data_IF_454412384631
#
_entry.id   IF_454412384631
#
_cell.length_a   1.000
_cell.length_b   1.000
_cell.length_c   1.000
_cell.angle_alpha   90.00
_cell.angle_beta   90.00
_cell.angle_gamma   90.00
#
_symmetry.space_group_name_H-M   'P 1'
#
loop_
_entity.id
_entity.type
_entity.pdbx_description
1 polymer ?
#
# COMPACT_ATOMS: atom_id res chain seq x y z
N UNK A 1 -3.86 -33.43 -12.08
CA UNK A 1 -3.52 -32.03 -12.50
C UNK A 1 -4.44 -31.40 -13.25
N UNK A 2 -4.11 -32.09 -14.96
CA UNK A 2 -4.36 -31.58 -16.10
C UNK A 2 -6.03 -31.46 -16.01
N UNK A 3 -6.93 -32.14 -15.23
CA UNK A 3 -8.55 -32.39 -15.40
C UNK A 3 -9.05 -30.46 -14.03
N UNK A 4 -7.83 -30.31 -13.66
CA UNK A 4 -8.30 -29.58 -12.58
C UNK A 4 -7.85 -27.91 -13.78
N UNK A 5 -6.93 -28.18 -14.34
CA UNK A 5 -6.45 -26.83 -14.98
C UNK A 5 -7.59 -26.55 -16.12
N UNK A 6 -7.61 -27.78 -16.69
CA UNK A 6 -8.68 -27.68 -17.83
C UNK A 6 -10.43 -27.43 -17.08
N UNK A 7 -10.61 -27.26 -16.38
CA UNK A 7 -11.63 -27.12 -15.56
C UNK A 7 -11.84 -24.91 -15.32
N UNK A 8 -10.38 -24.95 -14.82
CA UNK A 8 -9.94 -23.35 -14.70
C UNK A 8 -10.59 -22.76 -16.32
N UNK A 9 -9.97 -23.36 -16.62
CA UNK A 9 -9.67 -22.87 -18.41
C UNK A 9 -11.55 -22.82 -19.35
N UNK A 10 -12.50 -23.45 -18.20
CA UNK A 10 -13.52 -23.77 -18.36
C UNK A 10 -14.09 -24.26 -19.82
N UNK A 11 -13.26 -25.26 -19.87
CA UNK A 11 -12.88 -26.50 -21.48
C UNK A 11 -14.03 -27.49 -20.99
N UNK A 12 -14.46 -28.02 -22.34
CA UNK A 12 -15.08 -29.48 -21.75
C UNK A 12 -14.40 -30.67 -21.94
N UNK A 13 -14.37 -30.81 -20.74
CA UNK A 13 -13.20 -32.21 -20.80
C UNK A 13 -13.85 -33.49 -21.53
N UNK A 14 -14.98 -34.05 -21.84
CA UNK A 14 -15.50 -34.61 -22.76
C UNK A 14 -15.10 -34.72 -24.11
N UNK A 15 -15.22 -33.50 -24.46
CA UNK A 15 -14.53 -33.51 -25.82
C UNK A 15 -13.03 -33.20 -25.56
N UNK A 16 -12.08 -32.71 -25.05
CA UNK A 16 -10.65 -32.71 -25.12
C UNK A 16 -10.42 -34.29 -24.64
N UNK A 17 -11.02 -35.02 -23.75
CA UNK A 17 -11.06 -36.71 -24.06
C UNK A 17 -10.48 -36.95 -25.35
N UNK A 18 -11.19 -36.63 -26.48
CA UNK A 18 -11.47 -37.33 -27.91
C UNK A 18 -10.42 -36.83 -28.81
N UNK A 19 -9.29 -35.39 -27.93
CA UNK A 19 -8.29 -34.80 -29.15
C UNK A 19 -7.08 -35.16 -28.44
N UNK A 20 -5.89 -35.05 -29.89
CA UNK A 20 -5.03 -35.18 -29.03
C UNK A 20 -3.94 -34.30 -28.35
N UNK A 21 -3.12 -34.86 -27.60
CA UNK A 21 -2.24 -34.29 -26.50
C UNK A 21 -1.78 -32.85 -26.48
N UNK A 22 -2.07 -32.60 -27.90
CA UNK A 22 -0.99 -31.08 -28.05
C UNK A 22 -2.11 -30.19 -27.95
N UNK A 23 -3.50 -30.37 -27.97
CA UNK A 23 -4.41 -29.47 -27.83
C UNK A 23 -5.11 -29.83 -26.38
N UNK A 24 -5.18 -30.66 -25.78
CA UNK A 24 -5.20 -30.45 -24.30
C UNK A 24 -3.64 -29.84 -23.61
N UNK A 25 -2.74 -29.68 -23.82
CA UNK A 25 -1.88 -28.70 -23.46
C UNK A 25 -2.05 -27.35 -23.75
N UNK A 26 -2.29 -27.07 -24.63
CA UNK A 26 -3.20 -25.48 -25.02
C UNK A 26 -3.90 -25.13 -23.74
N UNK A 27 -5.18 -25.93 -23.64
CA UNK A 27 -6.03 -25.65 -22.80
C UNK A 27 -5.90 -26.11 -21.10
N UNK A 28 -4.97 -26.60 -21.08
CA UNK A 28 -4.38 -26.65 -19.98
C UNK A 28 -3.42 -25.31 -18.99
N UNK A 29 -2.76 -24.86 -20.38
CA UNK A 29 -2.34 -23.43 -20.61
C UNK A 29 -3.08 -21.93 -19.93
N UNK A 30 -4.24 -22.33 -20.48
CA UNK A 30 -5.55 -21.22 -20.61
C UNK A 30 -5.51 -21.62 -18.95
N UNK A 31 -6.19 -22.83 -18.65
CA UNK A 31 -6.48 -22.79 -17.01
C UNK A 31 -5.28 -21.89 -16.41
N UNK A 32 -3.53 -22.31 -16.20
CA UNK A 32 -3.18 -21.31 -15.94
C UNK A 32 -2.95 -20.35 -15.97
N UNK A 33 -3.01 -19.57 -16.92
CA UNK A 33 -3.69 -17.85 -17.14
C UNK A 33 -4.52 -17.42 -16.10
N UNK A 34 -5.58 -18.06 -15.72
CA UNK A 34 -6.94 -17.64 -15.08
C UNK A 34 -6.38 -17.86 -12.99
N UNK A 35 -5.35 -19.01 -13.58
CA UNK A 35 -5.39 -19.63 -11.80
C UNK A 35 -4.33 -18.49 -11.46
N UNK A 36 -3.31 -18.56 -11.78
CA UNK A 36 -1.98 -17.19 -11.48
C UNK A 36 -2.21 -16.21 -10.94
N UNK A 37 -3.31 -15.36 -11.76
CA UNK A 37 -4.18 -13.83 -11.16
C UNK A 37 -4.93 -14.35 -10.11
N UNK A 38 -5.59 -15.25 -10.00
CA UNK A 38 -6.33 -15.38 -9.03
C UNK A 38 -5.88 -15.79 -7.82
N UNK A 39 -4.78 -16.44 -7.72
CA UNK A 39 -3.92 -16.52 -6.76
C UNK A 39 -3.28 -15.73 -6.21
N UNK A 40 -2.65 -14.67 -6.97
CA UNK A 40 -2.49 -13.46 -6.72
C UNK A 40 -3.10 -12.61 -5.67
N UNK A 41 -4.65 -12.00 -6.94
CA UNK A 41 -5.68 -11.46 -6.38
C UNK A 41 -5.99 -12.23 -4.53
N UNK A 42 -5.90 -13.50 -4.27
CA UNK A 42 -6.10 -13.91 -2.75
C UNK A 42 -4.84 -13.18 -2.17
N UNK A 43 -3.20 -13.28 -2.31
CA UNK A 43 -2.73 -12.41 -1.16
C UNK A 43 -2.92 -11.48 -1.12
N UNK A 44 -2.78 -10.29 -2.52
CA UNK A 44 -3.17 -9.30 -2.47
C UNK A 44 -4.10 -8.72 -1.67
N UNK A 45 -5.63 -9.22 -1.78
CA UNK A 45 -6.87 -8.79 -1.05
C UNK A 45 -6.57 -9.18 0.72
N UNK A 46 -6.31 -10.68 1.02
CA UNK A 46 -5.61 -10.95 2.11
C UNK A 46 -5.20 -9.86 2.85
N UNK A 47 -3.82 -9.59 2.54
CA UNK A 47 -2.87 -8.48 3.02
C UNK A 47 -3.87 -7.37 2.81
N UNK A 48 -4.49 -6.52 2.06
CA UNK A 48 -5.64 -5.62 2.03
C UNK A 48 -6.11 -5.35 3.07
N UNK A 49 -6.99 -6.56 3.23
CA UNK A 49 -7.92 -6.40 4.69
C UNK A 49 -7.50 -7.00 6.00
N UNK A 50 -5.90 -7.21 6.32
CA UNK A 50 -5.11 -7.24 7.13
C UNK A 50 -4.04 -6.01 7.66
N UNK A 51 -4.43 -5.10 6.41
CA UNK A 51 -4.25 -3.40 6.62
C UNK A 51 -5.02 -2.81 7.47
N UNK A 52 -6.32 -3.34 7.26
CA UNK A 52 -7.51 -2.57 7.69
C UNK A 52 -8.36 -3.00 9.44
N UNK A 53 -7.92 -1.74 10.01
CA UNK A 53 -8.39 -1.72 11.81
C UNK A 53 -9.45 -2.53 12.01
N UNK A 54 -10.43 -2.57 11.27
CA UNK A 54 -11.20 -3.18 11.91
C UNK A 54 -11.56 -4.93 11.34
N UNK A 55 -10.69 -5.09 10.79
CA UNK A 55 -10.86 -6.60 10.25
C UNK A 55 -9.20 -7.58 10.38
N UNK A 56 -8.57 -6.49 11.42
CA UNK A 56 -6.76 -6.95 11.79
C UNK A 56 -7.36 -7.85 13.06
N UNK A 57 -7.71 -8.06 13.76
CA UNK A 57 -7.60 -8.61 15.38
C UNK A 57 -8.55 -10.18 14.22
N UNK A 58 -8.77 -10.61 13.31
CA UNK A 58 -9.30 -12.21 13.05
C UNK A 58 -8.75 -12.13 11.86
N UNK A 59 -8.56 -12.84 11.69
CA UNK A 59 -6.86 -13.50 10.20
C UNK A 59 -7.86 -14.50 9.67
N UNK A 60 -9.01 -15.13 10.08
CA UNK A 60 -9.92 -15.97 9.29
C UNK A 60 -11.08 -14.75 8.42
N UNK A 61 -11.23 -13.85 8.49
CA UNK A 61 -12.23 -12.64 8.38
C UNK A 61 -11.24 -12.43 7.19
N UNK A 62 -9.63 -12.18 7.17
CA UNK A 62 -9.03 -11.57 6.01
C UNK A 62 -8.48 -12.72 4.76
N UNK A 63 -8.49 -14.00 5.26
CA UNK A 63 -8.38 -15.43 4.46
C UNK A 63 -10.16 -15.04 3.51
N UNK A 64 -10.79 -15.13 4.02
CA UNK A 64 -12.08 -15.49 3.55
C UNK A 64 -12.49 -14.68 2.77
N UNK A 65 -12.16 -13.09 3.23
CA UNK A 65 -12.61 -12.27 1.89
C UNK A 65 -11.40 -12.12 0.67
N UNK A 66 -10.35 -12.55 1.49
CA UNK A 66 -9.33 -12.57 0.13
C UNK A 66 -9.57 -13.91 -0.85
N UNK A 67 -10.60 -14.72 -0.01
CA UNK A 67 -11.17 -16.25 -1.03
C UNK A 67 -11.94 -15.71 -1.96
N UNK A 68 -13.25 -14.68 -1.54
CA UNK A 68 -14.25 -13.95 -2.12
C UNK A 68 -13.86 -13.21 -3.09
N UNK A 69 -12.96 -12.36 -2.87
CA UNK A 69 -12.15 -11.38 -3.85
C UNK A 69 -11.68 -12.26 -5.40
N UNK A 70 -10.55 -13.55 -5.02
CA UNK A 70 -10.22 -14.16 -5.75
C UNK A 70 -10.96 -15.25 -6.46
N UNK A 71 -12.01 -15.51 -5.97
CA UNK A 71 -13.27 -16.21 -6.77
C UNK A 71 -13.64 -14.89 -7.61
N UNK A 72 -13.74 -13.74 -7.63
CA UNK A 72 -14.86 -12.75 -8.29
C UNK A 72 -13.32 -13.07 -9.33
N UNK A 73 -12.31 -12.61 -8.91
CA UNK A 73 -10.97 -12.17 -10.44
C UNK A 73 -11.25 -13.68 -10.91
N UNK A 74 -11.40 -14.68 -10.38
CA UNK A 74 -11.01 -16.10 -11.19
C UNK A 74 -12.60 -16.27 -12.14
N UNK A 75 -13.79 -15.47 -11.23
CA UNK A 75 -14.73 -15.70 -12.00
C UNK A 75 -14.80 -14.84 -13.86
N UNK A 76 -13.81 -13.73 -13.82
CA UNK A 76 -14.25 -12.89 -14.51
C UNK A 76 -13.05 -13.19 -15.36
N UNK A 77 -11.67 -13.82 -15.04
CA UNK A 77 -11.24 -14.16 -16.30
C UNK A 77 -11.57 -15.62 -17.36
N UNK A 78 -11.88 -15.93 -16.33
CA UNK A 78 -12.72 -17.26 -16.85
C UNK A 78 -13.67 -17.11 -17.57
N UNK A 79 -14.28 -16.10 -17.34
CA UNK A 79 -15.32 -15.45 -18.76
C UNK A 79 -14.67 -14.71 -19.83
N UNK A 80 -13.71 -14.28 -19.46
CA UNK A 80 -12.89 -13.71 -20.74
C UNK A 80 -12.16 -14.58 -21.68
N UNK A 81 -11.37 -15.59 -20.99
CA UNK A 81 -11.28 -16.81 -21.82
C UNK A 81 -12.34 -17.45 -22.26
N UNK A 82 -13.34 -17.92 -21.80
CA UNK A 82 -14.24 -18.63 -22.63
C UNK A 82 -14.84 -17.67 -23.36
N UNK A 83 -14.89 -16.42 -23.77
CA UNK A 83 -15.53 -15.55 -24.60
C UNK A 83 -14.53 -15.44 -25.88
N UNK A 84 -13.21 -15.77 -25.71
CA UNK A 84 -12.14 -16.19 -26.80
C UNK A 84 -12.47 -17.56 -27.75
N UNK A 85 -13.09 -17.19 -28.61
CA UNK A 85 -13.92 -17.95 -30.05
C UNK A 85 -12.78 -17.57 -30.76
N UNK A 86 -11.70 -18.82 -31.16
CA UNK A 86 -10.80 -18.59 -33.03
C UNK A 86 -11.75 -18.86 -33.86
N UNK A 87 -11.93 -17.51 -34.63
CA UNK A 87 -11.86 -17.48 -35.90
C UNK A 87 -10.99 -17.61 -36.78
N UNK A 88 -11.38 -18.47 -37.82
CA UNK A 88 -10.56 -18.91 -38.61
C UNK A 88 -9.42 -18.47 -39.71
N UNK A 89 -9.31 -17.13 -39.79
CA UNK A 89 -8.64 -16.43 -40.15
C UNK A 89 -7.65 -15.21 -39.63
N UNK A 90 -5.94 -15.51 -39.71
CA UNK A 90 -5.47 -14.65 -38.68
C UNK A 90 -5.63 -12.68 -38.74
N UNK A 91 -5.92 -12.64 -40.40
CA UNK A 91 -5.92 -11.05 -40.64
C UNK A 91 -7.40 -10.53 -40.06
N UNK A 92 -8.44 -11.15 -39.75
CA UNK A 92 -9.48 -10.56 -39.06
C UNK A 92 -9.46 -10.27 -37.75
N UNK A 93 -8.35 -11.13 -36.90
CA UNK A 93 -8.46 -11.14 -35.36
C UNK A 93 -7.94 -10.09 -34.51
N UNK A 94 -6.94 -9.39 -35.98
CA UNK A 94 -6.75 -8.16 -34.83
C UNK A 94 -7.67 -7.02 -35.07
N UNK A 95 -8.79 -7.27 -36.03
CA UNK A 95 -9.75 -6.20 -36.06
C UNK A 95 -10.77 -6.23 -34.87
N UNK A 96 -11.01 -7.20 -34.17
CA UNK A 96 -11.86 -7.89 -33.25
C UNK A 96 -11.67 -6.95 -32.04
N UNK A 97 -12.67 -5.97 -31.58
CA UNK A 97 -13.24 -5.01 -30.49
C UNK A 97 -12.61 -6.26 -29.28
N UNK A 98 -13.21 -6.96 -29.45
CA UNK A 98 -12.76 -8.00 -27.55
C UNK A 98 -11.40 -8.27 -27.41
N UNK A 99 -10.81 -8.50 -28.49
CA UNK A 99 -9.13 -8.73 -28.12
C UNK A 99 -8.87 -7.33 -27.16
N UNK A 100 -8.98 -5.75 -27.78
CA UNK A 100 -8.92 -4.86 -27.14
C UNK A 100 -9.50 -4.43 -25.98
N UNK A 101 -10.54 -4.80 -25.80
CA UNK A 101 -11.54 -4.73 -24.26
C UNK A 101 -10.63 -5.87 -23.50
N UNK A 102 -10.38 -7.52 -23.70
CA UNK A 102 -9.50 -7.43 -22.87
C UNK A 102 -8.03 -7.10 -22.36
N UNK A 103 -7.20 -6.67 -23.44
CA UNK A 103 -6.05 -5.60 -22.74
C UNK A 103 -6.27 -4.31 -22.05
N UNK A 104 -7.47 -4.00 -22.37
CA UNK A 104 -8.05 -2.67 -21.47
C UNK A 104 -8.73 -3.12 -19.91
N UNK A 105 -9.16 -4.35 -20.05
CA UNK A 105 -9.49 -5.09 -18.30
C UNK A 105 -8.29 -5.63 -18.02
N UNK A 106 -7.44 -6.32 -17.99
CA UNK A 106 -5.90 -7.10 -18.02
C UNK A 106 -5.23 -5.96 -17.50
N UNK A 107 -5.27 -4.80 -18.29
CA UNK A 107 -4.49 -3.56 -17.38
C UNK A 107 -4.92 -2.83 -16.40
N UNK A 108 -6.29 -2.74 -16.50
CA UNK A 108 -6.84 -2.12 -15.28
C UNK A 108 -6.71 -3.13 -13.77
N UNK A 109 -7.07 -4.62 -14.66
CA UNK A 109 -6.83 -5.54 -13.08
C UNK A 109 -5.27 -5.61 -12.74
N UNK A 110 -4.24 -5.44 -13.27
CA UNK A 110 -3.01 -5.65 -13.40
C UNK A 110 -2.22 -4.37 -12.03
N UNK A 111 -2.94 -2.85 -12.51
CA UNK A 111 -2.68 -1.87 -11.60
C UNK A 111 -3.41 -2.21 -10.20
N UNK A 112 -4.57 -2.33 -10.76
CA UNK A 112 -5.28 -2.53 -8.72
C UNK A 112 -4.72 -3.81 -8.53
N UNK A 113 -4.36 -4.79 -8.79
CA UNK A 113 -3.94 -5.85 -8.21
C UNK A 113 -2.17 -5.33 -7.72
N UNK A 114 -1.94 -4.79 -8.73
CA UNK A 114 -0.18 -4.08 -8.28
C UNK A 114 -0.02 -3.15 -6.57
N UNK A 115 -0.60 -2.22 -6.80
CA UNK A 115 -0.67 -1.49 -5.23
C UNK A 115 -0.59 -2.29 -3.97
N UNK A 116 -1.61 -3.38 -3.47
CA UNK A 116 -1.06 -4.21 -2.32
C UNK A 116 -0.44 -5.29 -2.45
N UNK A 117 0.26 -5.63 -3.52
CA UNK A 117 1.40 -6.30 -3.49
C UNK A 117 2.60 -5.76 -3.40
N UNK A 118 2.76 -4.77 -4.17
CA UNK A 118 3.99 -3.51 -3.87
C UNK A 118 4.07 -3.33 -1.92
N UNK A 119 2.89 -2.55 -1.73
CA UNK A 119 3.31 -2.41 0.12
C UNK A 119 3.11 -3.48 0.71
N UNK A 120 2.44 -4.71 0.91
CA UNK A 120 3.11 -6.45 1.03
C UNK A 120 4.79 -6.37 0.79
N UNK A 121 5.26 -6.00 -0.33
CA UNK A 121 6.79 -6.46 -0.50
C UNK A 121 7.55 -5.58 0.42
N UNK A 122 7.44 -4.27 0.53
CA UNK A 122 7.92 -2.84 0.87
C UNK A 122 7.44 -2.60 2.22
N UNK A 123 6.95 -3.52 3.30
CA UNK A 123 6.34 -3.15 4.25
C UNK A 123 7.30 -2.99 5.41
N UNK A 124 8.28 -3.68 5.26
CA UNK A 124 9.41 -3.48 6.31
C UNK A 124 10.37 -2.34 5.91
N UNK A 125 10.67 -1.95 4.59
CA UNK A 125 11.38 -0.58 3.79
C UNK A 125 10.28 0.18 4.40
N UNK A 126 8.95 0.57 4.23
CA UNK A 126 8.28 1.69 4.62
C UNK A 126 8.34 2.15 6.33
N UNK A 127 8.32 1.25 7.16
CA UNK A 127 8.23 1.53 8.32
C UNK A 127 9.65 1.39 8.99
N UNK A 128 10.54 1.35 8.00
CA UNK A 128 11.88 1.57 8.74
C UNK A 128 12.14 3.18 8.26
N UNK A 129 11.81 3.54 7.35
CA UNK A 129 11.61 4.84 6.71
C UNK A 129 10.67 5.67 7.39
N UNK A 130 10.14 4.88 7.91
CA UNK A 130 8.59 6.12 8.86
C UNK A 130 9.41 6.47 10.30
N UNK A 131 9.91 5.52 10.80
CA UNK A 131 11.09 5.43 11.98
C UNK A 131 12.56 6.39 11.59
N UNK A 132 12.65 6.52 10.67
CA UNK A 132 13.70 7.05 10.31
C UNK A 132 13.29 8.61 10.67
N UNK A 133 12.01 8.83 9.61
CA UNK A 133 11.62 10.30 9.49
C UNK A 133 11.19 10.84 10.38
N UNK A 134 10.45 10.08 11.31
CA UNK A 134 10.18 10.54 13.10
C UNK A 134 11.43 10.77 13.97
N UNK A 135 12.26 9.93 14.13
CA UNK A 135 13.54 9.73 14.69
C UNK A 135 14.28 11.73 13.96
N UNK A 136 14.07 12.02 12.90
CA UNK A 136 14.67 13.07 12.55
C UNK A 136 13.92 14.32 12.62
N UNK A 137 12.82 14.41 12.41
CA UNK A 137 11.50 15.25 12.50
C UNK A 137 11.51 15.19 14.48
N UNK A 138 11.93 14.57 15.13
CA UNK A 138 11.58 14.75 16.78
C UNK A 138 13.09 15.77 17.07
N UNK A 139 14.20 15.00 16.38
CA UNK A 139 14.99 15.89 16.50
C UNK A 139 15.38 17.44 16.31
N UNK A 140 14.99 17.84 14.85
CA UNK A 140 14.61 18.96 14.48
C UNK A 140 13.46 19.89 15.37
N UNK A 141 12.40 19.09 15.55
CA UNK A 141 11.68 19.97 16.90
C UNK A 141 12.35 20.12 18.51
N UNK A 142 12.90 19.16 18.95
CA UNK A 142 13.85 19.54 20.27
C UNK A 142 15.12 20.27 19.79
N UNK A 143 15.66 20.67 18.59
CA UNK A 143 16.62 21.47 18.37
C UNK A 143 15.88 22.63 18.09
N UNK A 144 14.40 23.33 17.81
CA UNK A 144 14.01 24.17 18.35
C UNK A 144 13.69 24.93 19.19
N UNK A 145 13.24 23.57 19.90
CA UNK A 145 12.78 24.14 21.30
C UNK A 145 13.67 24.47 22.12
N UNK A 146 14.69 23.56 22.27
CA UNK A 146 15.78 24.06 22.43
C UNK A 146 16.77 25.34 22.54
N UNK A 147 16.27 25.82 21.50
CA UNK A 147 16.66 27.50 20.30
C UNK A 147 16.35 28.34 21.74
N UNK A 148 14.81 27.65 21.72
CA UNK A 148 13.52 28.95 22.32
C UNK A 148 14.11 28.95 23.75
N UNK A 149 14.06 27.93 24.41
CA UNK A 149 14.79 27.95 26.13
C UNK A 149 15.76 28.82 26.12
N UNK A 150 17.01 28.62 25.28
CA UNK A 150 18.32 29.39 25.18
C UNK A 150 17.76 31.07 24.82
N UNK A 151 16.67 31.36 24.23
CA UNK A 151 16.17 32.54 23.84
C UNK A 151 15.83 33.21 25.24
N UNK A 152 14.65 32.56 25.82
CA UNK A 152 13.88 32.39 27.33
C UNK A 152 14.99 32.83 28.25
N UNK A 153 15.62 32.11 28.50
CA UNK A 153 16.87 32.09 29.53
C UNK A 153 17.51 33.16 29.32
N UNK A 154 18.11 33.64 27.88
CA UNK A 154 18.95 34.92 27.76
C UNK A 154 18.04 35.85 28.02
N UNK A 155 16.55 36.44 28.20
CA UNK A 155 15.96 37.49 28.44
C UNK A 155 15.66 37.30 29.75
N UNK A 156 15.41 36.00 30.33
CA UNK A 156 15.58 36.22 32.42
C UNK A 156 16.63 36.86 32.79
N UNK A 157 17.93 36.09 32.24
CA UNK A 157 18.93 36.27 32.89
C UNK A 157 19.40 38.24 32.52
N UNK A 158 19.13 38.70 31.46
CA UNK A 158 19.10 40.30 31.41
C UNK A 158 17.87 41.55 32.13
N UNK A 159 16.53 40.55 32.15
CA UNK A 159 15.99 41.01 33.62
C UNK A 159 16.22 41.01 34.47
N UNK A 160 16.90 40.21 35.20
CA UNK A 160 17.55 39.97 36.32
C UNK A 160 18.40 40.78 36.65
N UNK A 161 19.63 40.90 35.75
CA UNK A 161 20.86 42.10 35.63
C UNK A 161 19.96 43.31 35.66
N UNK A 162 18.53 44.04 35.12
CA UNK A 162 18.17 44.95 35.12
C UNK A 162 17.41 45.39 36.69
N UNK A 163 16.75 44.80 37.19
CA UNK A 163 16.29 44.53 38.26
C UNK A 163 17.58 44.63 39.38
N UNK A 164 18.26 44.28 39.38
CA UNK A 164 19.84 43.98 39.99
C UNK A 164 20.17 45.82 39.99
N UNK A 165 20.31 46.27 39.00
CA UNK A 165 21.07 47.38 38.44
C UNK A 165 19.81 49.02 39.28
N UNK A 166 18.41 49.00 39.01
CA UNK A 166 17.46 49.40 39.20
C UNK A 166 17.32 49.55 41.28
N UNK A 167 17.65 48.10 41.69
CA UNK A 167 17.66 48.23 43.26
C UNK A 167 19.14 48.79 43.70
N UNK A 168 20.13 48.79 43.15
CA UNK A 168 21.38 49.42 43.37
C UNK A 168 20.99 50.65 42.77
N UNK A 169 20.64 51.17 42.23
CA UNK A 169 20.11 52.74 42.02
C UNK A 169 19.41 53.52 43.03
N UNK A 170 18.09 52.26 43.34
CA UNK A 170 16.99 53.01 44.77
C UNK A 170 17.88 53.31 45.64
N UNK A 171 18.54 52.14 46.14
CA UNK A 171 19.73 52.10 47.23
C UNK A 171 20.49 53.39 47.31
N UNK A 172 21.39 53.60 46.42
CA UNK A 172 21.90 54.87 46.41
C UNK A 172 20.97 56.01 46.81
N UNK A 173 19.87 56.25 45.95
CA UNK A 173 19.34 57.13 46.35
C UNK A 173 18.77 57.70 47.46
N UNK A 174 18.06 56.32 48.35
CA UNK A 174 18.05 56.06 49.66
C UNK A 174 19.12 56.69 50.47
N UNK A 175 20.27 56.08 50.54
CA UNK A 175 21.45 57.09 51.12
C UNK A 175 21.60 58.21 50.93
N UNK A 176 21.78 58.83 49.66
CA UNK A 176 21.62 60.60 49.65
C UNK A 176 19.96 60.76 50.31
N UNK A 177 19.12 60.73 49.71
CA UNK A 177 17.71 61.31 51.12
C UNK A 177 18.26 61.17 52.27
N UNK A 178 19.22 59.96 52.79
CA UNK A 178 19.13 59.74 54.44
C UNK A 178 19.68 60.73 54.96
N UNK A 179 21.11 61.01 53.69
CA UNK A 179 22.13 62.20 54.38
C UNK A 179 21.03 63.43 54.21
N UNK A 180 20.38 64.13 53.67
CA UNK A 180 20.49 65.48 53.59
C UNK A 180 19.13 66.04 54.41
N UNK A 181 18.59 64.95 55.62
CA UNK A 181 17.49 64.77 56.85
C UNK A 181 18.71 64.76 57.84
#
# INVERSE_FOLDING_TARGET
MERFLIWCAGSDRSILDHCPRGERIKHIGFGSLVLIPALLAFVSMAYALSTVEALSGSLLWCYLGGLIWALIIFSFDRFIVSTHIRKTSNREEVKNPAFYLRFLFALILGIVISHPLVLLYFDGSIEDRITADVTEYREEIKGRYEADIAVIQQRLNNMDSLYQHKEKLRNAQADIVARDI
#
